data_IF_454818094469
#
_entry.id   IF_454818094469
#
_cell.length_a   1.000
_cell.length_b   1.000
_cell.length_c   1.000
_cell.angle_alpha   90.00
_cell.angle_beta   90.00
_cell.angle_gamma   90.00
#
_symmetry.space_group_name_H-M   'P 1'
#
loop_
_entity.id
_entity.type
_entity.pdbx_description
1 polymer ?
#
# COMPACT_ATOMS: atom_id res chain seq x y z
N UNK A 1 -2.67 -12.62 8.49
CA UNK A 1 -2.75 -11.29 9.02
C UNK A 1 -3.27 -10.03 8.40
N UNK A 2 -4.95 -9.62 8.58
CA UNK A 2 -5.04 -8.37 8.01
C UNK A 2 -4.29 -7.52 7.78
N UNK A 3 -4.24 -6.36 6.70
CA UNK A 3 -2.94 -4.90 6.97
C UNK A 3 -4.10 -4.24 7.79
N UNK A 4 -3.20 -3.68 8.60
CA UNK A 4 -3.24 -2.86 9.89
C UNK A 4 -2.77 -1.36 9.77
N UNK A 5 -3.77 -0.37 10.06
CA UNK A 5 -3.07 0.93 9.85
C UNK A 5 -2.08 1.26 10.20
N UNK A 6 -1.29 0.48 11.32
CA UNK A 6 0.03 0.95 11.95
C UNK A 6 1.02 -0.47 11.25
N UNK A 7 0.91 -1.26 10.32
CA UNK A 7 1.99 -2.15 9.67
C UNK A 7 1.87 -1.23 8.25
N UNK A 8 0.78 -0.90 7.94
CA UNK A 8 0.91 0.11 6.27
C UNK A 8 1.81 1.15 6.35
N UNK A 9 1.47 1.90 7.84
CA UNK A 9 2.64 3.06 8.43
C UNK A 9 4.11 2.70 8.34
N UNK A 10 4.07 1.74 8.90
CA UNK A 10 5.18 1.06 9.25
C UNK A 10 6.39 0.84 7.89
N UNK A 11 5.40 0.05 7.11
CA UNK A 11 5.92 -0.04 5.54
C UNK A 11 5.89 1.08 4.73
N UNK A 12 5.31 2.25 4.72
CA UNK A 12 5.40 3.20 4.03
C UNK A 12 6.99 4.24 4.66
N UNK A 13 7.24 4.61 6.17
CA UNK A 13 8.48 4.73 6.42
C UNK A 13 9.27 3.79 5.54
N UNK A 14 9.26 2.36 5.85
CA UNK A 14 10.39 1.94 5.72
C UNK A 14 11.06 1.88 4.10
N UNK A 15 9.69 2.45 3.00
CA UNK A 15 10.14 2.58 1.79
C UNK A 15 10.55 3.86 1.67
N UNK A 16 10.27 4.58 2.26
CA UNK A 16 10.92 6.01 2.23
C UNK A 16 12.19 6.71 2.47
N UNK A 17 12.69 5.76 3.61
CA UNK A 17 13.60 5.00 4.21
C UNK A 17 14.78 4.68 2.95
N UNK A 18 14.41 4.09 2.27
CA UNK A 18 14.58 3.36 1.03
C UNK A 18 14.89 3.89 -0.24
N UNK A 19 13.94 4.94 -0.22
CA UNK A 19 13.88 6.40 -1.49
C UNK A 19 13.30 7.70 -1.12
N UNK A 20 13.72 7.80 -0.80
CA UNK A 20 13.75 9.34 0.30
C UNK A 20 13.26 10.55 -1.06
N UNK A 21 13.66 10.17 -2.57
CA UNK A 21 12.74 11.37 -3.32
C UNK A 21 11.46 10.95 -3.70
N UNK A 22 10.65 9.60 -3.23
CA UNK A 22 9.35 9.80 -3.86
C UNK A 22 8.21 10.25 -2.79
N UNK A 23 9.01 11.19 -1.71
CA UNK A 23 7.92 11.66 -0.85
C UNK A 23 6.68 12.50 -1.13
N UNK A 24 7.02 13.08 -2.14
CA UNK A 24 6.09 14.02 -2.52
C UNK A 24 5.25 13.39 -3.46
N UNK A 25 5.68 12.19 -4.18
CA UNK A 25 4.92 11.25 -4.44
C UNK A 25 3.71 10.91 -3.51
N UNK A 26 4.08 10.67 -2.43
CA UNK A 26 3.38 9.75 -1.46
C UNK A 26 2.62 10.41 -0.33
N UNK A 27 2.61 12.24 -1.19
CA UNK A 27 2.06 13.04 -0.32
C UNK A 27 0.67 12.88 0.05
N UNK A 28 -0.21 12.44 -0.46
CA UNK A 28 -1.56 12.19 -0.62
C UNK A 28 -1.68 11.14 0.22
N UNK A 29 -1.29 10.31 0.51
CA UNK A 29 -1.31 8.58 0.97
C UNK A 29 -0.63 8.70 2.61
N UNK A 30 0.49 9.64 2.61
CA UNK A 30 0.90 10.50 3.89
C UNK A 30 0.12 11.14 4.73
N UNK A 31 -0.80 12.23 3.83
CA UNK A 31 -1.64 13.31 4.45
C UNK A 31 -2.83 12.14 4.77
N UNK A 32 -3.48 10.70 4.45
CA UNK A 32 -4.60 10.11 4.40
C UNK A 32 -3.79 9.34 5.87
N UNK A 33 -2.87 8.67 6.46
CA UNK A 33 -2.38 8.07 7.48
C UNK A 33 -2.52 9.16 8.28
N UNK A 34 -1.99 10.22 8.21
CA UNK A 34 -2.08 11.21 9.77
C UNK A 34 -4.01 11.64 10.15
N UNK A 35 -4.44 11.07 9.17
CA UNK A 35 -6.17 11.47 10.05
C UNK A 35 -6.59 10.31 10.62
N UNK A 36 -7.25 10.55 11.81
CA UNK A 36 -8.30 9.73 12.02
C UNK A 36 -9.42 8.91 11.61
N UNK A 37 -8.88 8.37 10.74
CA UNK A 37 -10.02 7.35 9.54
C UNK A 37 -9.32 6.16 9.39
N UNK A 38 -10.63 5.23 9.08
CA UNK A 38 -9.91 3.36 8.91
C UNK A 38 -9.50 3.40 7.47
N UNK A 39 -8.31 3.73 7.05
CA UNK A 39 -7.75 3.78 5.67
C UNK A 39 -8.04 2.57 4.95
N UNK A 40 -8.28 1.33 5.81
CA UNK A 40 -8.40 0.09 5.37
C UNK A 40 -10.30 -0.12 5.34
N UNK A 41 -11.14 0.47 5.43
CA UNK A 41 -12.20 0.07 5.74
C UNK A 41 -12.82 0.62 4.12
N UNK A 42 -13.45 -0.19 3.19
CA UNK A 42 -13.92 0.15 1.74
C UNK A 42 -14.59 1.41 1.68
N UNK A 43 -15.44 1.54 2.98
CA UNK A 43 -16.21 2.58 2.77
C UNK A 43 -15.48 4.38 2.81
N UNK A 44 -14.30 3.89 3.04
CA UNK A 44 -13.61 5.02 3.40
C UNK A 44 -13.33 6.15 2.27
N UNK A 45 -13.98 7.40 2.24
CA UNK A 45 -13.88 8.51 1.22
C UNK A 45 -13.03 9.19 1.39
N UNK A 46 -12.17 9.69 0.45
CA UNK A 46 -12.78 9.52 -1.63
C UNK A 46 -11.30 8.08 -1.81
N UNK A 47 -10.71 7.67 -1.01
CA UNK A 47 -9.89 6.06 -0.85
C UNK A 47 -9.98 5.44 -0.29
N UNK A 48 -9.22 4.17 -0.37
CA UNK A 48 -8.87 2.82 1.26
C UNK A 48 -8.27 2.13 0.02
N UNK A 49 -7.06 1.60 1.14
CA UNK A 49 -5.74 1.33 1.13
C UNK A 49 -6.24 -0.63 0.38
N UNK A 50 -5.42 -0.58 -0.78
CA UNK A 50 -5.55 -2.23 -1.26
C UNK A 50 -4.55 -2.79 -1.45
N UNK A 51 -5.05 -3.47 -1.29
CA UNK A 51 -3.07 -4.71 -1.52
C UNK A 51 -3.85 -5.76 -2.45
N UNK A 52 -2.39 -5.96 -3.15
CA UNK A 52 -2.20 -7.32 -4.33
C UNK A 52 -1.00 -7.74 -4.14
N UNK A 53 -1.06 -8.88 -5.04
CA UNK A 53 0.32 -9.69 -4.75
C UNK A 53 1.11 -9.65 -6.36
N UNK A 54 2.38 -9.80 -6.13
CA UNK A 54 3.23 -10.81 -7.09
C UNK A 54 3.64 -11.72 -6.71
N UNK A 55 3.36 -12.94 -7.68
CA UNK A 55 3.87 -14.52 -7.21
C UNK A 55 5.27 -14.90 -8.57
N UNK A 56 5.95 -14.52 -7.73
CA UNK A 56 7.01 -14.82 -8.54
C UNK A 56 7.59 -16.58 -8.22
N UNK A 57 7.61 -17.13 -9.48
CA UNK A 57 8.76 -18.50 -9.56
C UNK A 57 9.52 -18.73 -9.43
N UNK A 58 9.92 -19.72 -9.44
CA UNK A 58 11.98 -19.78 -9.43
C UNK A 58 12.41 -19.39 -10.86
N UNK A 59 11.84 -19.93 -11.54
CA UNK A 59 11.99 -19.14 -12.97
C UNK A 59 12.06 -17.75 -13.29
N UNK A 60 11.74 -16.68 -12.47
CA UNK A 60 11.09 -15.18 -13.11
C UNK A 60 10.05 -15.49 -13.57
N UNK A 61 9.00 -16.38 -13.71
CA UNK A 61 7.55 -15.77 -14.30
C UNK A 61 6.84 -15.40 -13.38
N UNK A 62 5.64 -14.56 -13.76
CA UNK A 62 5.01 -13.83 -12.80
C UNK A 62 3.42 -14.44 -13.07
N UNK A 63 2.73 -14.91 -11.99
CA UNK A 63 1.12 -15.22 -12.49
C UNK A 63 0.63 -14.09 -12.24
N UNK A 64 -0.32 -14.30 -13.61
CA UNK A 64 -1.00 -13.50 -13.71
C UNK A 64 -2.59 -13.95 -13.71
N UNK A 65 -4.13 -13.42 -13.30
CA UNK A 65 -5.09 -13.99 -13.30
C UNK A 65 -6.01 -13.28 -14.57
N UNK A 66 -6.23 -14.15 -15.69
CA UNK A 66 -7.13 -13.85 -16.83
C UNK A 66 -8.41 -13.33 -16.42
N UNK A 67 -8.45 -11.79 -16.14
CA UNK A 67 -9.66 -11.37 -16.55
C UNK A 67 -10.74 -11.77 -17.39
N UNK A 68 -12.42 -11.59 -16.72
CA UNK A 68 -12.95 -11.65 -18.17
C UNK A 68 -13.26 -10.32 -18.45
#
# INVERSE_FOLDING_TARGET
MPPSSTGIRQTVEAYLVRHPGERDALAALLAALNRPVDTTARTTLPAHITCSAVVIDRQGRILHIRHR
#
